data_IF_446973300140
#
_entry.id   IF_446973300140
#
_cell.length_a   1.000
_cell.length_b   1.000
_cell.length_c   1.000
_cell.angle_alpha   90.00
_cell.angle_beta   90.00
_cell.angle_gamma   90.00
#
_symmetry.space_group_name_H-M   'P 1'
#
loop_
_entity.id
_entity.type
_entity.pdbx_description
1 polymer ?
#
# COMPACT_ATOMS: atom_id res chain seq x y z
N UNK A 1 1.15 10.41 6.25
CA UNK A 1 1.80 11.28 6.84
C UNK A 1 1.89 12.75 5.93
N UNK A 2 0.86 13.62 5.62
CA UNK A 2 1.02 15.01 4.93
C UNK A 2 1.61 16.07 5.21
N UNK A 3 2.50 16.47 4.91
CA UNK A 3 3.03 17.48 5.65
C UNK A 3 2.71 19.16 4.75
N UNK A 4 1.60 19.03 4.21
CA UNK A 4 0.93 20.21 3.45
C UNK A 4 0.09 20.38 4.93
N UNK A 5 0.59 22.18 5.16
CA UNK A 5 -0.18 22.78 6.09
C UNK A 5 1.04 22.50 7.74
N UNK A 6 2.25 21.68 7.83
CA UNK A 6 3.17 22.00 8.88
C UNK A 6 4.62 22.40 8.15
N UNK A 7 5.46 22.65 8.98
CA UNK A 7 6.71 23.10 8.85
C UNK A 7 7.53 22.16 8.10
N UNK A 8 8.06 22.62 6.85
CA UNK A 8 8.73 21.57 5.83
C UNK A 8 10.14 21.27 6.49
N UNK A 9 10.72 20.29 6.03
CA UNK A 9 12.11 19.84 6.57
C UNK A 9 13.05 20.50 6.13
N UNK A 10 14.15 21.24 6.39
CA UNK A 10 15.11 21.93 6.13
C UNK A 10 16.56 20.88 5.24
N UNK A 11 16.55 21.20 4.19
CA UNK A 11 17.84 19.74 3.34
C UNK A 11 18.33 19.88 3.66
N UNK A 12 19.19 21.03 4.66
CA UNK A 12 20.58 20.31 5.84
C UNK A 12 20.53 19.59 6.60
N UNK A 13 18.83 19.49 7.19
CA UNK A 13 18.30 18.49 8.54
C UNK A 13 18.41 17.03 7.58
N UNK A 14 17.82 17.61 6.48
CA UNK A 14 17.73 15.55 5.69
C UNK A 14 19.32 15.11 5.95
N UNK A 15 19.88 15.60 4.97
CA UNK A 15 21.17 15.74 5.06
C UNK A 15 22.23 14.71 5.90
N UNK A 16 21.74 15.86 7.46
CA UNK A 16 22.53 15.37 8.48
C UNK A 16 21.93 14.02 8.85
N UNK A 17 20.71 13.71 9.16
CA UNK A 17 20.02 12.45 9.26
C UNK A 17 19.97 11.25 8.57
N UNK A 18 20.43 11.39 7.44
CA UNK A 18 20.49 10.08 6.52
C UNK A 18 21.80 10.02 6.16
N UNK A 19 22.68 10.35 6.80
CA UNK A 19 24.65 10.08 6.71
C UNK A 19 24.84 10.18 5.63
N UNK A 20 24.13 10.17 4.17
CA UNK A 20 24.75 9.66 2.85
C UNK A 20 25.39 11.19 2.02
N UNK A 21 26.53 11.09 1.49
CA UNK A 21 27.11 11.84 0.40
C UNK A 21 25.94 12.94 0.31
N UNK A 22 26.34 14.18 0.71
CA UNK A 22 25.22 15.21 -0.27
C UNK A 22 24.74 15.44 -1.32
N UNK A 23 25.86 15.31 -2.22
CA UNK A 23 25.18 15.13 -3.63
C UNK A 23 24.28 14.25 -4.23
N UNK A 24 24.74 12.82 -3.40
CA UNK A 24 23.07 11.84 -3.39
C UNK A 24 22.12 11.94 -3.22
N UNK A 25 22.00 12.84 -1.99
CA UNK A 25 21.02 13.45 -1.26
C UNK A 25 20.03 14.61 -2.52
N UNK A 26 20.80 15.51 -2.80
CA UNK A 26 20.65 16.44 -3.47
C UNK A 26 19.76 15.73 -4.90
N UNK A 27 20.83 15.15 -5.33
CA UNK A 27 20.30 14.57 -6.52
C UNK A 27 18.72 13.51 -6.34
N UNK A 28 18.60 12.72 -5.19
CA UNK A 28 17.54 11.94 -4.62
C UNK A 28 16.28 13.36 -4.53
N UNK A 29 16.78 14.35 -3.85
CA UNK A 29 15.30 15.39 -3.91
C UNK A 29 15.10 16.03 -4.94
N UNK A 30 15.97 16.43 -5.97
CA UNK A 30 15.77 16.90 -7.31
C UNK A 30 15.13 15.80 -8.07
N UNK A 31 15.15 14.34 -7.64
CA UNK A 31 13.79 13.45 -8.61
C UNK A 31 13.05 13.56 -7.71
N UNK A 32 12.60 13.49 -6.94
CA UNK A 32 11.67 13.73 -6.12
C UNK A 32 10.17 14.71 -6.34
N UNK A 33 11.08 16.17 -6.04
CA UNK A 33 10.50 17.33 -6.78
C UNK A 33 9.99 16.79 -8.33
N UNK A 34 11.27 16.49 -9.56
CA UNK A 34 10.68 16.65 -11.03
C UNK A 34 9.65 15.20 -10.76
N UNK A 35 9.62 14.61 -9.98
CA UNK A 35 8.25 13.29 -9.97
C UNK A 35 7.04 14.06 -9.58
N UNK A 36 7.28 15.38 -8.97
CA UNK A 36 6.14 16.19 -8.65
C UNK A 36 5.91 15.53 -6.99
N UNK A 37 6.71 15.28 -6.20
CA UNK A 37 6.45 14.33 -4.69
C UNK A 37 6.72 15.24 -3.88
N UNK A 38 7.33 16.12 -3.84
CA UNK A 38 8.25 17.33 -3.41
C UNK A 38 7.71 18.50 -3.99
N UNK A 39 7.52 19.94 -3.45
CA UNK A 39 7.98 21.32 -3.37
C UNK A 39 8.87 21.23 -2.89
N UNK A 40 10.00 22.31 -3.42
CA UNK A 40 10.60 23.52 -2.61
C UNK A 40 10.41 24.93 -2.10
N UNK A 41 10.49 25.21 -1.15
CA UNK A 41 10.25 26.58 -0.48
C UNK A 41 11.34 27.34 0.08
N UNK A 42 12.18 27.87 -0.46
CA UNK A 42 13.33 28.29 0.00
C UNK A 42 14.00 27.52 0.59
N UNK A 43 14.84 26.83 1.63
CA UNK A 43 15.87 25.66 1.98
C UNK A 43 15.42 24.87 2.51
N UNK A 44 13.36 24.62 2.40
CA UNK A 44 12.89 23.60 2.61
C UNK A 44 12.15 22.45 1.94
N UNK A 45 12.02 21.38 2.00
CA UNK A 45 11.40 20.06 1.36
C UNK A 45 10.21 19.94 2.15
N UNK A 46 8.67 20.07 1.22
CA UNK A 46 7.89 19.80 1.77
C UNK A 46 7.03 18.59 0.90
N UNK A 47 6.28 17.85 1.45
CA UNK A 47 5.73 16.66 0.96
C UNK A 47 4.24 17.31 0.54
N UNK A 48 3.78 16.35 -1.08
CA UNK A 48 2.60 17.01 -1.55
C UNK A 48 1.64 16.43 -1.16
N UNK A 49 0.57 17.07 -1.08
CA UNK A 49 -0.61 16.18 -0.36
C UNK A 49 -0.67 14.80 -0.73
N UNK A 50 -0.95 13.42 -0.29
CA UNK A 50 -1.18 12.39 -0.30
C UNK A 50 -2.14 12.13 -1.01
N UNK A 51 -3.36 12.43 -1.25
CA UNK A 51 -4.07 12.75 -1.63
C UNK A 51 -3.71 12.99 -3.75
N UNK A 52 -2.92 13.97 -4.13
CA UNK A 52 -2.65 13.76 -4.83
C UNK A 52 -1.47 13.40 -5.73
N UNK A 53 -0.64 12.71 -4.66
CA UNK A 53 0.59 11.85 -5.23
C UNK A 53 0.17 10.25 -4.98
N UNK A 54 -1.08 9.46 -4.06
CA UNK A 54 -0.67 8.62 -4.34
C UNK A 54 -2.31 7.93 -4.49
N UNK A 55 -2.84 7.56 -6.10
CA UNK A 55 -3.93 7.39 -6.33
C UNK A 55 -4.72 5.99 -5.76
N UNK A 56 -3.96 5.02 -5.72
CA UNK A 56 -4.61 4.13 -5.37
C UNK A 56 -5.43 4.01 -3.94
N UNK A 57 -6.60 3.73 -4.03
CA UNK A 57 -7.75 3.61 -2.39
C UNK A 57 -7.52 2.71 -2.17
N UNK A 58 -7.36 0.90 -2.36
CA UNK A 58 -7.52 0.30 -2.02
C UNK A 58 -6.80 -0.75 -2.35
N UNK A 59 -5.75 -1.47 -1.66
CA UNK A 59 -5.34 -2.79 -2.11
C UNK A 59 -5.80 -3.86 -1.07
N UNK A 60 -6.31 -4.69 -1.74
CA UNK A 60 -6.89 -5.93 -1.49
C UNK A 60 -6.52 -7.12 -1.73
N UNK A 61 -5.77 -8.12 -0.12
CA UNK A 61 -5.18 -9.18 -0.75
C UNK A 61 -5.98 -10.20 -0.47
N UNK A 62 -5.90 -11.43 -1.64
CA UNK A 62 -6.61 -12.60 -0.96
C UNK A 62 -5.54 -13.88 -0.90
N UNK A 63 -5.14 -14.66 0.27
CA UNK A 63 -4.40 -15.97 0.60
C UNK A 63 -5.11 -16.91 0.89
N UNK A 64 -5.01 -17.59 -0.76
CA UNK A 64 -6.06 -18.80 -0.85
C UNK A 64 -5.48 -20.04 -0.64
N UNK A 65 -6.11 -20.99 0.64
CA UNK A 65 -5.27 -22.38 0.75
C UNK A 65 -6.32 -23.18 0.58
N UNK A 66 -6.25 -24.46 0.40
CA UNK A 66 -7.62 -25.82 0.70
C UNK A 66 -7.11 -25.95 1.96
N UNK A 67 -6.06 -26.36 2.93
CA UNK A 67 -6.26 -27.35 4.68
C UNK A 67 -5.30 -25.85 5.27
N UNK A 68 -4.49 -25.03 5.07
CA UNK A 68 -3.25 -25.23 6.04
C UNK A 68 -3.61 -23.70 6.01
N UNK A 69 -4.82 -23.11 7.12
CA UNK A 69 -5.56 -21.50 7.38
C UNK A 69 -4.58 -21.19 8.08
N UNK A 70 -3.66 -21.59 9.09
CA UNK A 70 -2.79 -20.83 9.47
C UNK A 70 -1.81 -20.55 8.82
N UNK A 71 -0.63 -21.12 8.40
CA UNK A 71 0.23 -20.56 7.37
C UNK A 71 -0.85 -19.26 6.43
N UNK A 72 -1.92 -19.71 6.11
CA UNK A 72 -2.85 -18.63 5.22
C UNK A 72 -2.82 -17.37 5.97
N UNK A 73 -3.41 -17.57 7.35
CA UNK A 73 -3.32 -16.19 8.00
C UNK A 73 -2.43 -15.75 8.66
N UNK A 74 -0.98 -16.42 8.60
CA UNK A 74 0.11 -15.49 8.86
C UNK A 74 0.55 -14.91 7.89
N UNK A 75 0.38 -15.47 6.29
CA UNK A 75 0.54 -14.80 4.97
C UNK A 75 -0.18 -13.44 5.00
N UNK A 76 -1.70 -13.42 5.48
CA UNK A 76 -2.00 -12.45 5.25
C UNK A 76 -1.87 -11.34 6.46
N UNK A 77 -1.46 -11.72 7.29
CA UNK A 77 -0.60 -10.69 8.21
C UNK A 77 0.37 -9.92 7.88
N UNK A 78 1.41 -10.77 7.35
CA UNK A 78 2.40 -10.13 6.65
C UNK A 78 2.13 -8.89 5.25
N UNK A 79 0.58 -9.09 4.74
CA UNK A 79 0.12 -8.55 3.32
C UNK A 79 -0.26 -6.99 4.64
N UNK A 80 -0.94 -7.39 5.43
CA UNK A 80 -1.23 -6.38 6.19
C UNK A 80 -0.32 -4.72 5.87
N UNK A 81 1.55 -4.96 6.20
CA UNK A 81 2.30 -4.00 5.39
C UNK A 81 2.33 -2.98 4.77
N UNK A 82 1.04 -4.16 3.58
CA UNK A 82 1.21 -3.18 2.23
C UNK A 82 -0.26 -2.71 1.73
N UNK A 83 -1.31 -4.06 2.09
CA UNK A 83 -2.39 -3.78 1.34
C UNK A 83 -3.46 -3.30 2.56
N UNK A 84 -4.36 -2.08 1.91
CA UNK A 84 -5.83 -1.55 2.69
C UNK A 84 -6.71 -2.72 3.49
N UNK A 85 -6.48 -3.99 3.17
CA UNK A 85 -7.12 -5.36 3.48
C UNK A 85 -6.62 -6.21 2.75
N UNK A 86 -6.57 -7.39 3.88
CA UNK A 86 -6.37 -8.62 3.77
C UNK A 86 -7.59 -9.76 4.40
N UNK A 87 -7.28 -10.49 3.70
CA UNK A 87 -8.12 -11.79 3.36
C UNK A 87 -7.90 -13.07 3.34
N UNK A 88 -8.11 -14.07 4.13
CA UNK A 88 -7.59 -15.32 3.98
C UNK A 88 -9.29 -16.11 3.39
N UNK A 89 -8.62 -16.80 2.05
CA UNK A 89 -9.52 -17.78 1.02
C UNK A 89 -9.93 -19.03 1.46
N UNK A 90 -10.93 -19.32 2.02
CA UNK A 90 -10.71 -21.32 2.63
C UNK A 90 -11.83 -21.95 1.90
N UNK A 91 -11.90 -23.14 1.35
CA UNK A 91 -13.13 -24.10 1.27
C UNK A 91 -14.42 -24.05 2.39
N UNK A 92 -15.49 -23.42 1.86
CA UNK A 92 -16.82 -23.67 3.12
C UNK A 92 -16.64 -24.81 3.80
N UNK A 93 -16.17 -26.27 3.21
CA UNK A 93 -16.32 -27.17 4.29
C UNK A 93 -15.31 -27.22 5.28
N UNK A 94 -14.44 -26.50 5.37
CA UNK A 94 -13.16 -26.36 6.09
C UNK A 94 -13.33 -25.13 7.31
N UNK A 95 -14.32 -23.95 6.69
CA UNK A 95 -14.44 -23.35 7.37
C UNK A 95 -15.62 -23.54 8.98
N UNK A 96 -15.30 -24.07 9.93
CA UNK A 96 -16.49 -23.74 10.87
C UNK A 96 -15.96 -22.79 12.50
N UNK A 97 -16.86 -22.80 13.37
CA UNK A 97 -16.89 -21.69 13.97
C UNK A 97 -15.09 -21.49 14.56
N UNK A 98 -14.97 -22.54 15.14
CA UNK A 98 -13.16 -22.29 15.91
C UNK A 98 -12.73 -21.67 14.92
N UNK A 99 -12.54 -22.32 13.39
CA UNK A 99 -11.18 -21.30 12.90
C UNK A 99 -11.86 -19.84 12.61
N UNK A 100 -13.25 -20.16 12.51
CA UNK A 100 -13.69 -18.33 12.16
C UNK A 100 -13.17 -17.66 13.38
N UNK A 101 -13.25 -17.91 14.81
CA UNK A 101 -13.10 -17.57 15.59
C UNK A 101 -11.48 -16.81 16.02
N UNK A 102 -10.65 -17.81 15.33
CA UNK A 102 -9.09 -18.34 15.51
C UNK A 102 -8.59 -16.51 14.45
N UNK A 103 -9.39 -15.83 13.62
CA UNK A 103 -9.59 -14.76 12.92
C UNK A 103 -9.57 -13.30 13.56
N UNK A 104 -8.45 -13.39 15.28
CA UNK A 104 -9.06 -12.33 15.77
C UNK A 104 -7.98 -11.26 15.79
N UNK A 105 -8.44 -10.18 14.79
CA UNK A 105 -7.64 -8.89 14.16
C UNK A 105 -8.22 -8.16 13.14
N UNK A 106 -7.28 -8.04 12.32
CA UNK A 106 -7.58 -7.23 11.22
C UNK A 106 -7.64 -7.92 9.61
N UNK A 107 -7.38 -9.32 9.92
CA UNK A 107 -7.94 -10.09 8.48
C UNK A 107 -9.13 -10.60 8.62
N UNK A 108 -9.78 -10.59 7.51
CA UNK A 108 -10.95 -11.12 6.63
C UNK A 108 -11.18 -12.43 6.53
N UNK A 109 -12.03 -13.20 6.95
CA UNK A 109 -12.76 -14.23 6.18
C UNK A 109 -13.32 -14.96 5.39
N UNK A 110 -12.98 -15.35 4.12
CA UNK A 110 -13.75 -15.69 3.02
C UNK A 110 -13.92 -17.34 2.84
N UNK A 111 -15.05 -17.68 2.63
CA UNK A 111 -15.60 -18.98 2.84
C UNK A 111 -15.83 -19.29 1.09
N UNK A 112 -15.35 -20.37 0.13
CA UNK A 112 -15.56 -20.32 -0.94
C UNK A 112 -16.56 -22.00 -1.14
N UNK A 113 -17.97 -21.91 -1.74
CA UNK A 113 -18.33 -22.83 -2.48
C UNK A 113 -18.18 -22.82 -3.87
N UNK A 114 -18.50 -24.04 -4.37
CA UNK A 114 -18.41 -24.43 -5.91
C UNK A 114 -18.84 -22.93 -6.75
N UNK A 115 -19.74 -22.05 -6.67
CA UNK A 115 -19.70 -21.40 -7.32
C UNK A 115 -19.95 -19.81 -6.55
N UNK A 116 -20.05 -19.38 -5.40
CA UNK A 116 -20.01 -18.08 -4.58
C UNK A 116 -19.08 -18.04 -3.52
N UNK A 117 -18.46 -16.82 -2.86
CA UNK A 117 -17.50 -16.31 -2.35
C UNK A 117 -18.57 -15.73 -1.19
N UNK A 118 -18.10 -16.33 0.45
CA UNK A 118 -19.33 -15.78 1.15
C UNK A 118 -18.34 -15.29 2.39
N UNK A 119 -18.76 -13.72 2.69
CA UNK A 119 -17.77 -13.12 4.01
C UNK A 119 -18.05 -14.08 5.32
N UNK A 120 -17.08 -14.45 5.64
CA UNK A 120 -17.29 -14.75 6.83
C UNK A 120 -16.76 -14.10 8.14
N UNK A 121 -15.72 -12.90 7.50
CA UNK A 121 -15.55 -11.86 8.58
C UNK A 121 -14.78 -11.09 7.80
N UNK A 122 -15.25 -10.01 8.20
CA UNK A 122 -14.86 -8.32 7.58
C UNK A 122 -13.30 -8.17 7.98
N UNK A 123 -12.61 -8.03 7.12
CA UNK A 123 -11.09 -7.35 7.25
C UNK A 123 -11.60 -5.97 7.91
N UNK A 124 -10.55 -5.45 8.31
CA UNK A 124 -10.49 -3.95 9.43
C UNK A 124 -9.42 -3.51 7.94
N UNK A 125 -9.86 -2.35 7.40
CA UNK A 125 -9.40 -1.21 6.99
C UNK A 125 -8.08 -0.75 8.08
N UNK A 126 -7.00 -1.02 7.07
CA UNK A 126 -5.72 -0.03 7.09
C UNK A 126 -5.23 1.07 6.55
N UNK A 127 -4.67 2.12 6.91
CA UNK A 127 -4.11 3.16 6.12
C UNK A 127 -3.25 3.02 4.73
N UNK A 128 -3.33 3.55 4.15
CA UNK A 128 -2.42 3.83 2.85
C UNK A 128 -1.89 5.58 2.76
N UNK A 129 -0.59 5.22 2.21
CA UNK A 129 0.06 4.04 1.79
C UNK A 129 0.44 3.63 2.79
N UNK A 130 0.82 1.80 3.45
CA UNK A 130 0.80 1.54 4.37
C UNK A 130 2.41 0.61 4.90
N UNK A 131 3.15 1.70 3.65
CA UNK A 131 5.07 0.84 3.30
C UNK A 131 5.56 1.20 2.06
N UNK A 132 6.43 1.04 1.35
CA UNK A 132 7.15 1.23 0.39
C UNK A 132 6.56 0.05 -1.00
N UNK A 133 6.44 -0.78 -0.07
CA UNK A 133 5.34 -1.69 -1.30
C UNK A 133 4.05 -1.15 -1.66
N UNK A 134 3.79 -0.36 -0.74
CA UNK A 134 1.80 0.07 -1.41
C UNK A 134 2.15 1.25 -2.21
N UNK A 135 3.92 1.81 -2.36
CA UNK A 135 3.70 3.28 -3.33
C UNK A 135 4.51 2.33 -4.58
N UNK A 136 5.39 1.35 -4.11
CA UNK A 136 5.78 0.62 -5.90
C UNK A 136 4.42 0.16 -6.24
N UNK A 137 3.40 -0.56 -5.59
CA UNK A 137 2.01 -1.04 -6.06
C UNK A 137 1.62 0.30 -7.11
N UNK A 138 1.20 1.75 -6.30
CA UNK A 138 0.63 2.56 -7.29
C UNK A 138 1.57 3.46 -8.13
N UNK A 139 2.99 3.11 -8.09
CA UNK A 139 3.76 3.65 -9.30
C UNK A 139 3.28 2.63 -10.07
N UNK A 140 3.47 1.47 -10.25
CA UNK A 140 3.00 -0.03 -11.71
C UNK A 140 2.05 0.17 -11.98
N UNK A 141 0.80 0.70 -11.29
CA UNK A 141 -0.52 1.23 -11.56
C UNK A 141 -0.47 1.79 -12.68
N UNK A 142 0.14 3.38 -12.42
CA UNK A 142 -0.05 4.24 -12.76
C UNK A 142 0.70 4.57 -13.73
N UNK A 143 1.94 3.95 -14.09
CA UNK A 143 2.39 3.72 -15.16
C UNK A 143 1.80 2.92 -16.30
N UNK A 144 1.04 1.84 -16.07
CA UNK A 144 0.37 0.85 -17.26
C UNK A 144 -1.16 1.61 -17.33
N UNK A 145 -1.38 2.70 -16.16
CA UNK A 145 -2.41 3.62 -17.14
C UNK A 145 -2.35 4.54 -18.16
N UNK A 146 -1.28 5.37 -17.89
CA UNK A 146 -0.64 6.34 -18.71
C UNK A 146 -0.35 5.93 -20.18
N UNK A 147 0.36 4.21 -19.99
CA UNK A 147 0.73 3.86 -21.57
C UNK A 147 -0.04 3.50 -22.13
N UNK A 148 -1.28 3.22 -21.29
CA UNK A 148 -2.52 2.73 -21.94
C UNK A 148 -3.27 3.78 -22.67
N UNK A 149 -3.16 5.11 -21.72
CA UNK A 149 -4.27 6.23 -22.75
C UNK A 149 -2.76 6.84 -24.11
N UNK A 150 -1.98 7.03 -23.45
CA UNK A 150 -1.20 7.14 -24.57
C UNK A 150 -1.66 6.17 -25.81
N UNK A 151 -1.63 5.11 -25.78
CA UNK A 151 -2.14 4.39 -26.99
C UNK A 151 -3.10 4.58 -27.70
N UNK A 152 -4.09 4.93 -26.85
CA UNK A 152 -5.77 5.46 -27.13
C UNK A 152 -5.38 6.59 -27.35
N UNK A 153 -4.55 7.48 -27.09
CA UNK A 153 -4.72 8.73 -28.09
C UNK A 153 -4.26 8.75 -29.91
N UNK A 154 -3.22 7.71 -30.17
CA UNK A 154 -2.75 7.60 -31.68
C UNK A 154 -3.33 6.57 -32.23
N UNK A 155 -4.45 5.87 -32.11
CA UNK A 155 -5.73 5.48 -32.69
C UNK A 155 -6.99 5.98 -32.52
#
# INVERSE_FOLDING_TARGET
VSTFGKRGVKTSQIVDQLGYKVNAIIKSLNKLESAELLIFKGERAYMKDLSDIFFIKRIITIEAKIRDWRKALRQAELNENFASHSYVLLPVEFVNEKIATSFRGNIGLLAQDEKRIVLKKRAKKTKLPGSYFSWMLNEYVGQQQYSRSLKKAYV
#
